data_IF_026452988357
#
_entry.id   IF_026452988357
#
_cell.length_a   1.000
_cell.length_b   1.000
_cell.length_c   1.000
_cell.angle_alpha   90.00
_cell.angle_beta   90.00
_cell.angle_gamma   90.00
#
_symmetry.space_group_name_H-M   'P 1'
#
loop_
_entity.id
_entity.type
_entity.pdbx_description
1 polymer ?
#
# COMPACT_ATOMS: atom_id res chain seq x y z
N UNK A 1 -54.50 8.20 64.76
CA UNK A 1 -54.82 8.16 63.83
C UNK A 1 -54.12 9.68 62.87
N UNK A 2 -53.03 10.12 62.13
CA UNK A 2 -52.87 9.17 61.25
C UNK A 2 -51.49 9.88 60.51
N UNK A 3 -50.39 9.06 60.10
CA UNK A 3 -48.81 9.11 60.50
C UNK A 3 -48.80 9.62 59.09
N UNK A 4 -48.27 10.94 58.67
CA UNK A 4 -48.05 12.06 57.42
C UNK A 4 -46.79 11.61 56.98
N UNK A 5 -46.11 10.56 56.69
CA UNK A 5 -45.12 10.32 56.31
C UNK A 5 -45.04 9.67 55.15
N UNK A 6 -45.89 10.34 53.83
CA UNK A 6 -45.29 9.99 52.42
C UNK A 6 -44.69 10.88 51.59
N UNK A 7 -44.42 10.49 50.64
CA UNK A 7 -43.82 11.35 49.42
C UNK A 7 -42.58 12.10 49.82
N UNK A 8 -40.85 11.23 50.27
CA UNK A 8 -40.25 11.85 49.99
C UNK A 8 -39.52 10.53 49.31
N UNK A 9 -39.91 10.03 47.69
CA UNK A 9 -39.59 9.03 46.99
C UNK A 9 -39.86 9.11 46.06
N UNK A 10 -40.02 10.14 44.73
CA UNK A 10 -39.76 10.15 43.50
C UNK A 10 -38.67 10.73 42.85
N UNK A 11 -37.68 11.28 43.28
CA UNK A 11 -36.15 11.54 42.12
C UNK A 11 -35.74 10.28 41.40
N UNK A 12 -37.02 10.11 40.57
CA UNK A 12 -36.75 8.73 39.36
C UNK A 12 -35.30 9.33 38.92
N UNK A 13 -34.39 8.60 39.06
CA UNK A 13 -33.06 8.53 38.29
C UNK A 13 -33.22 9.08 37.19
N UNK A 14 -32.71 10.26 36.32
CA UNK A 14 -32.60 10.58 35.09
C UNK A 14 -32.61 9.37 34.12
N UNK A 15 -32.87 8.73 33.27
CA UNK A 15 -32.89 7.30 32.30
C UNK A 15 -31.69 7.75 31.12
N UNK A 16 -31.64 9.26 31.40
CA UNK A 16 -30.95 9.89 29.85
C UNK A 16 -29.23 9.34 30.36
N UNK A 17 -29.04 9.07 31.20
CA UNK A 17 -27.87 8.42 31.75
C UNK A 17 -27.18 7.13 31.06
N UNK A 18 -28.25 6.44 30.47
CA UNK A 18 -27.91 4.87 29.95
C UNK A 18 -27.78 4.98 28.66
N UNK A 19 -28.07 6.15 28.05
CA UNK A 19 -28.08 6.50 26.44
C UNK A 19 -26.61 7.27 26.56
N UNK A 20 -25.97 8.01 27.08
CA UNK A 20 -25.06 8.75 26.68
C UNK A 20 -23.68 7.73 27.05
N UNK A 21 -23.75 6.93 27.62
CA UNK A 21 -23.15 5.50 27.99
C UNK A 21 -22.75 4.55 26.99
N UNK A 22 -24.12 4.46 25.98
CA UNK A 22 -24.10 3.35 24.76
C UNK A 22 -23.65 4.20 24.03
N UNK A 23 -23.69 5.31 23.56
CA UNK A 23 -23.34 6.24 22.72
C UNK A 23 -21.67 6.68 22.86
N UNK A 24 -21.40 6.13 23.87
CA UNK A 24 -19.96 7.08 24.26
C UNK A 24 -19.43 5.48 23.84
N UNK A 25 -20.04 4.69 24.39
CA UNK A 25 -19.12 3.14 24.17
C UNK A 25 -19.22 2.48 22.74
N UNK A 26 -20.71 3.14 21.56
CA UNK A 26 -20.18 2.93 20.16
C UNK A 26 -19.18 3.87 19.60
N UNK A 27 -18.93 4.92 20.07
CA UNK A 27 -18.23 6.32 19.26
C UNK A 27 -16.65 5.64 19.71
N UNK A 28 -16.36 4.91 20.64
CA UNK A 28 -15.32 4.71 21.01
C UNK A 28 -14.97 3.40 20.33
N UNK A 29 -15.74 2.17 20.28
CA UNK A 29 -15.61 1.00 19.58
C UNK A 29 -15.97 1.25 17.41
N UNK A 30 -16.01 2.28 17.57
CA UNK A 30 -16.57 2.97 16.28
C UNK A 30 -15.00 3.04 15.68
N UNK A 31 -14.18 4.18 16.80
CA UNK A 31 -12.73 5.14 16.65
C UNK A 31 -11.88 3.33 16.37
N UNK A 32 -12.29 2.52 17.42
CA UNK A 32 -11.17 1.52 17.92
C UNK A 32 -11.27 0.55 16.39
N UNK A 33 -12.47 0.33 15.41
CA UNK A 33 -12.61 -0.45 14.36
C UNK A 33 -11.60 0.42 13.28
N UNK A 34 -12.00 1.42 13.53
CA UNK A 34 -11.12 2.53 12.50
C UNK A 34 -9.77 2.56 12.57
N UNK A 35 -9.16 2.32 13.93
CA UNK A 35 -7.61 2.35 13.71
C UNK A 35 -7.00 1.17 13.68
N UNK A 36 -7.84 0.16 14.46
CA UNK A 36 -6.91 -1.41 13.74
C UNK A 36 -7.30 -1.53 12.26
N UNK A 37 -8.37 -1.23 11.58
CA UNK A 37 -8.24 -1.45 10.06
C UNK A 37 -7.22 -0.61 9.45
N UNK A 38 -7.04 0.64 9.79
CA UNK A 38 -6.16 1.75 9.26
C UNK A 38 -4.40 1.10 9.23
N UNK A 39 -4.51 0.33 10.89
CA UNK A 39 -2.57 -0.18 11.43
C UNK A 39 -3.14 -1.66 10.59
N UNK A 40 -4.02 -2.03 10.30
CA UNK A 40 -3.88 -3.20 9.14
C UNK A 40 -3.03 -3.04 7.38
N UNK A 41 -4.32 -1.84 7.21
CA UNK A 41 -4.02 -1.66 5.57
C UNK A 41 -2.63 -1.16 5.95
N UNK A 42 -2.28 -0.39 6.74
CA UNK A 42 -0.55 0.15 6.79
C UNK A 42 0.72 -0.78 6.82
N UNK A 43 0.39 -1.95 7.63
CA UNK A 43 1.17 -3.09 8.07
C UNK A 43 1.38 -3.93 6.66
N UNK A 44 -0.04 -3.93 5.64
CA UNK A 44 -0.15 -4.73 4.36
C UNK A 44 0.63 -3.94 3.42
N UNK A 45 0.43 -2.61 3.51
CA UNK A 45 1.04 -1.98 2.18
C UNK A 45 2.96 -2.03 2.26
N UNK A 46 3.40 -2.12 3.41
CA UNK A 46 4.64 -2.16 3.72
C UNK A 46 5.49 -3.49 3.90
N UNK A 47 4.17 -4.42 4.16
CA UNK A 47 4.59 -6.16 3.73
C UNK A 47 5.07 -6.64 2.37
N UNK A 48 3.85 -5.95 1.50
CA UNK A 48 3.76 -6.04 -0.04
C UNK A 48 5.01 -5.33 -0.79
N UNK A 49 5.16 -4.05 -0.54
CA UNK A 49 6.12 -3.38 -0.93
C UNK A 49 7.83 -4.36 -0.99
N UNK A 50 8.09 -5.07 -0.20
CA UNK A 50 9.06 -5.89 -0.17
C UNK A 50 9.14 -7.14 -0.87
N UNK A 51 7.80 -7.62 -1.08
CA UNK A 51 7.16 -8.94 -2.08
C UNK A 51 7.81 -8.00 -3.68
N UNK A 52 7.09 -7.05 -3.63
CA UNK A 52 7.05 -6.24 -4.88
C UNK A 52 8.71 -6.44 -5.74
N UNK A 53 9.68 -5.97 -4.42
CA UNK A 53 11.07 -5.20 -4.85
C UNK A 53 11.74 -6.86 -4.87
N UNK A 54 11.29 -7.96 -4.09
CA UNK A 54 11.93 -9.91 -4.30
C UNK A 54 11.47 -10.25 -5.08
N UNK A 55 10.33 -9.91 -5.72
CA UNK A 55 10.06 -10.33 -7.32
C UNK A 55 10.80 -9.46 -8.38
N UNK A 56 10.82 -8.26 -8.34
CA UNK A 56 11.21 -7.83 -9.34
C UNK A 56 12.69 -8.16 -9.10
N UNK A 57 13.39 -8.03 -8.59
CA UNK A 57 14.69 -8.59 -8.21
C UNK A 57 14.96 -10.33 -9.08
N UNK A 58 13.92 -10.80 -8.93
CA UNK A 58 14.05 -12.22 -9.44
C UNK A 58 13.75 -12.27 -10.78
N UNK A 59 12.67 -11.38 -11.16
CA UNK A 59 12.59 -11.08 -12.65
C UNK A 59 13.60 -10.75 -13.31
N UNK A 60 13.97 -9.51 -13.03
CA UNK A 60 16.02 -9.19 -13.54
C UNK A 60 16.53 -10.03 -13.65
N UNK A 61 17.07 -10.57 -12.47
CA UNK A 61 17.89 -11.89 -12.39
C UNK A 61 17.65 -12.81 -13.28
N UNK A 62 16.46 -13.55 -13.12
CA UNK A 62 16.19 -14.55 -14.50
C UNK A 62 16.28 -13.96 -16.06
N UNK A 63 15.64 -13.08 -16.03
CA UNK A 63 15.40 -12.26 -17.80
C UNK A 63 17.22 -11.77 -18.07
N UNK A 64 18.22 -11.33 -17.19
CA UNK A 64 19.63 -11.23 -17.60
C UNK A 64 20.37 -12.66 -17.74
N UNK A 65 19.77 -13.54 -16.57
CA UNK A 65 20.35 -14.75 -16.84
C UNK A 65 20.01 -15.66 -18.98
N UNK A 66 18.68 -15.08 -18.44
CA UNK A 66 18.36 -15.84 -19.93
C UNK A 66 18.71 -14.98 -21.01
N UNK A 67 19.76 -13.72 -21.47
CA UNK A 67 20.20 -12.99 -22.26
C UNK A 67 21.65 -13.35 -22.45
N UNK A 68 22.07 -13.81 -21.11
CA UNK A 68 23.53 -14.15 -20.72
C UNK A 68 24.01 -15.39 -21.73
N UNK A 69 22.68 -16.04 -21.18
CA UNK A 69 22.94 -17.85 -21.28
C UNK A 69 22.34 -18.29 -22.65
N UNK A 70 22.06 -16.94 -23.10
CA UNK A 70 21.54 -17.47 -24.54
C UNK A 70 19.50 -18.67 -24.36
N UNK A 71 19.35 -19.02 -23.36
CA UNK A 71 18.52 -19.72 -22.79
C UNK A 71 17.10 -19.77 -23.79
N UNK A 72 16.24 -19.88 -24.33
CA UNK A 72 14.84 -19.89 -24.35
C UNK A 72 13.92 -19.86 -23.54
N UNK A 73 12.85 -18.69 -24.03
CA UNK A 73 12.10 -17.96 -23.51
C UNK A 73 10.50 -18.93 -22.49
N UNK A 74 10.74 -19.55 -21.36
CA UNK A 74 10.11 -20.53 -21.12
C UNK A 74 8.88 -19.79 -20.58
N UNK A 75 8.24 -21.01 -19.89
CA UNK A 75 6.39 -20.57 -19.49
C UNK A 75 6.65 -20.44 -18.17
N UNK A 76 7.76 -20.73 -17.60
CA UNK A 76 8.04 -20.13 -16.06
C UNK A 76 8.87 -18.60 -15.73
N UNK A 77 9.11 -17.83 -16.92
CA UNK A 77 9.68 -16.54 -16.81
C UNK A 77 8.13 -15.77 -17.35
N UNK A 78 7.43 -15.95 -18.09
CA UNK A 78 6.23 -15.61 -17.93
C UNK A 78 5.20 -15.59 -16.77
N UNK A 79 5.14 -16.75 -16.13
CA UNK A 79 4.49 -16.83 -14.70
C UNK A 79 5.54 -15.79 -13.90
N UNK A 80 6.38 -15.65 -13.40
CA UNK A 80 6.94 -14.52 -12.69
C UNK A 80 6.66 -13.70 -13.22
N UNK A 81 6.81 -12.95 -14.30
CA UNK A 81 6.45 -11.55 -15.17
C UNK A 81 5.06 -11.47 -14.56
N UNK A 82 4.43 -12.10 -14.57
CA UNK A 82 2.75 -12.41 -14.38
C UNK A 82 2.38 -11.86 -12.77
N UNK A 83 2.95 -12.42 -12.22
CA UNK A 83 2.97 -12.55 -10.91
C UNK A 83 3.69 -11.85 -10.14
N UNK A 84 5.15 -10.98 -10.34
CA UNK A 84 5.05 -9.34 -10.41
C UNK A 84 4.39 -8.11 -10.76
N UNK A 85 3.59 -8.47 -11.72
CA UNK A 85 2.59 -7.33 -12.47
C UNK A 85 1.05 -7.44 -11.45
N UNK A 86 0.89 -8.91 -10.83
CA UNK A 86 -0.16 -9.16 -10.22
C UNK A 86 0.02 -8.22 -8.82
N UNK A 87 0.69 -8.40 -7.80
CA UNK A 87 1.80 -7.93 -6.97
C UNK A 87 1.80 -6.70 -7.03
N UNK A 88 2.46 -5.98 -7.74
CA UNK A 88 2.67 -4.73 -8.03
C UNK A 88 1.29 -4.18 -8.16
N UNK A 89 0.47 -4.23 -8.65
CA UNK A 89 -0.90 -3.71 -9.17
C UNK A 89 -1.57 -3.51 -7.58
N UNK A 90 -1.28 -4.87 -6.76
CA UNK A 90 -2.33 -5.04 -5.55
C UNK A 90 -1.63 -3.88 -4.47
N UNK A 91 -0.14 -3.67 -4.32
CA UNK A 91 0.67 -2.92 -4.10
C UNK A 91 0.07 -1.45 -3.88
N UNK A 92 0.03 -0.85 -5.14
CA UNK A 92 -0.65 0.38 -5.87
C UNK A 92 -1.66 0.45 -5.71
N UNK A 93 -2.67 -0.21 -5.28
CA UNK A 93 -4.20 0.04 -5.07
C UNK A 93 -4.44 0.07 -3.61
N UNK A 94 -3.70 -0.93 -2.57
CA UNK A 94 -3.54 -0.56 -1.25
C UNK A 94 -2.86 0.74 -0.85
N UNK A 95 -1.80 1.13 -1.93
CA UNK A 95 -1.10 2.41 -1.78
C UNK A 95 -2.26 3.59 -1.93
N UNK A 96 -2.83 3.62 -3.26
CA UNK A 96 -4.07 4.35 -3.16
C UNK A 96 -5.15 4.72 -1.84
N UNK A 97 -5.47 3.66 -1.88
CA UNK A 97 -6.69 3.52 -0.54
C UNK A 97 -5.84 4.40 0.42
N UNK A 98 -4.70 3.82 1.13
CA UNK A 98 -4.22 4.95 2.21
C UNK A 98 -3.43 6.19 2.04
N UNK A 99 -3.61 6.67 0.66
CA UNK A 99 -3.26 7.60 -0.16
C UNK A 99 -4.80 9.08 0.49
N UNK A 100 -5.57 8.32 0.39
CA UNK A 100 -6.86 8.69 0.72
C UNK A 100 -7.22 8.69 1.73
N UNK A 101 -7.19 7.57 2.69
CA UNK A 101 -7.78 7.49 4.33
C UNK A 101 -6.37 8.33 5.21
N UNK A 102 -5.17 8.45 4.71
CA UNK A 102 -4.15 9.13 5.84
C UNK A 102 -4.49 10.79 6.21
N UNK A 103 -4.51 11.16 6.93
CA UNK A 103 -4.85 12.17 7.54
C UNK A 103 -3.46 13.19 7.12
N UNK A 104 -2.60 13.16 6.75
CA UNK A 104 -1.57 14.19 6.67
C UNK A 104 -1.43 15.32 5.93
N UNK A 105 -1.30 16.19 6.22
CA UNK A 105 -2.03 17.19 5.82
C UNK A 105 -0.35 18.62 5.87
N UNK A 106 -0.18 19.54 5.02
CA UNK A 106 0.68 20.56 5.12
C UNK A 106 2.23 19.73 4.15
N UNK A 107 3.27 20.55 4.23
CA UNK A 107 4.60 19.76 3.32
C UNK A 107 4.42 18.19 3.22
N UNK A 108 3.57 17.82 3.72
CA UNK A 108 3.88 16.01 3.63
C UNK A 108 3.35 15.63 2.55
N UNK A 109 1.85 16.69 1.96
CA UNK A 109 1.15 16.91 1.03
C UNK A 109 1.73 16.39 -0.32
N UNK A 110 2.29 17.14 -0.45
CA UNK A 110 3.83 17.44 -2.12
C UNK A 110 4.16 15.69 -2.24
N UNK A 111 5.10 15.10 -0.88
CA UNK A 111 5.71 14.06 -0.99
C UNK A 111 4.82 13.07 -1.18
N UNK A 112 3.44 13.08 -0.48
CA UNK A 112 2.46 12.29 -0.72
C UNK A 112 2.22 11.68 -2.18
N UNK A 113 1.79 13.07 -3.03
CA UNK A 113 1.31 12.81 -4.61
C UNK A 113 2.68 12.56 -5.34
N UNK A 114 4.16 13.21 -5.08
CA UNK A 114 4.99 12.88 -5.65
C UNK A 114 5.74 11.09 -5.73
N UNK A 115 5.45 10.97 -4.57
CA UNK A 115 5.49 9.12 -3.97
C UNK A 115 4.57 8.22 -4.97
N UNK A 116 2.96 8.98 -5.13
CA UNK A 116 1.88 8.00 -6.10
C UNK A 116 2.29 8.14 -7.32
N UNK A 117 2.93 9.05 -7.85
CA UNK A 117 3.17 9.36 -9.09
C UNK A 117 4.08 8.94 -9.79
N UNK A 118 5.43 8.80 -8.66
CA UNK A 118 6.79 8.07 -9.43
C UNK A 118 6.49 6.24 -9.18
N UNK A 119 5.36 5.65 -8.08
CA UNK A 119 4.85 4.56 -8.09
C UNK A 119 3.56 4.11 -9.60
N UNK A 120 3.11 5.21 -9.67
CA UNK A 120 2.37 5.05 -11.01
C UNK A 120 3.11 4.52 -12.03
N UNK A 121 4.21 5.72 -12.19
CA UNK A 121 4.86 4.96 -13.65
C UNK A 121 6.06 3.92 -13.38
N UNK A 122 6.45 3.43 -12.23
CA UNK A 122 6.28 2.00 -12.10
C UNK A 122 5.63 0.95 -12.54
N UNK A 123 4.31 1.29 -11.80
CA UNK A 123 3.32 0.15 -12.58
C UNK A 123 3.37 0.09 -13.74
N UNK A 124 2.97 1.30 -14.54
CA UNK A 124 2.69 1.57 -15.96
C UNK A 124 3.97 0.63 -16.66
N UNK A 125 5.44 0.82 -16.04
CA UNK A 125 6.55 0.59 -17.09
C UNK A 125 6.41 -1.18 -17.18
N UNK A 126 6.38 -1.87 -15.38
CA UNK A 126 6.59 -3.25 -15.09
C UNK A 126 5.02 -3.58 -16.24
N UNK A 127 3.57 -2.88 -16.57
CA UNK A 127 2.54 -3.46 -17.56
C UNK A 127 3.21 -3.63 -18.31
N UNK A 128 3.84 -2.20 -19.02
CA UNK A 128 4.45 -1.90 -20.36
C UNK A 128 5.95 -3.63 -21.05
N UNK A 129 6.57 -3.46 -19.84
CA UNK A 129 7.63 -4.93 -19.90
C UNK A 129 6.99 -6.36 -20.32
N UNK A 130 6.16 -6.55 -19.42
CA UNK A 130 5.15 -8.04 -19.62
C UNK A 130 4.01 -7.71 -20.91
N UNK A 131 3.34 -7.11 -21.49
CA UNK A 131 2.59 -6.56 -22.42
C UNK A 131 3.23 -6.56 -23.48
N UNK A 132 4.40 -6.47 -24.04
CA UNK A 132 5.39 -6.10 -25.10
C UNK A 132 6.47 -7.12 -24.81
N UNK A 133 6.69 -7.65 -24.18
CA UNK A 133 7.99 -9.06 -24.06
C UNK A 133 6.53 -10.15 -24.57
N UNK A 134 5.47 -10.37 -24.39
CA UNK A 134 4.27 -11.23 -24.59
C UNK A 134 4.12 -11.26 -26.33
N UNK A 135 4.43 -10.37 -26.79
CA UNK A 135 4.15 -9.83 -27.99
C UNK A 135 5.43 -9.74 -29.46
N UNK A 136 6.74 -10.22 -28.50
CA UNK A 136 7.58 -10.42 -29.06
C UNK A 136 7.98 -11.87 -30.04
N UNK A 137 8.36 -12.34 -30.65
CA UNK A 137 8.87 -13.34 -31.39
C UNK A 137 10.29 -14.11 -30.79
N UNK A 138 10.89 -12.94 -30.63
CA UNK A 138 12.48 -13.83 -30.80
C UNK A 138 12.65 -13.45 -29.05
N UNK A 139 13.18 -14.69 -28.74
CA UNK A 139 13.63 -14.56 -27.26
C UNK A 139 14.61 -14.03 -26.59
N UNK A 140 15.61 -13.92 -27.31
CA UNK A 140 16.31 -12.84 -26.68
C UNK A 140 16.13 -11.35 -26.57
N UNK A 141 14.89 -10.92 -27.71
CA UNK A 141 14.15 -9.56 -27.88
C UNK A 141 13.39 -9.60 -26.46
N UNK A 142 12.74 -11.13 -25.87
CA UNK A 142 11.78 -10.81 -25.21
C UNK A 142 12.53 -10.72 -23.48
N UNK A 143 13.63 -11.07 -23.12
CA UNK A 143 14.48 -10.82 -22.37
C UNK A 143 15.25 -9.83 -22.28
N UNK A 144 15.51 -9.17 -23.18
CA UNK A 144 15.94 -7.49 -23.40
C UNK A 144 14.87 -6.52 -22.66
N UNK A 145 13.71 -6.52 -23.29
CA UNK A 145 12.94 -5.77 -22.96
C UNK A 145 12.13 -6.31 -21.18
N UNK A 146 12.39 -7.55 -21.13
CA UNK A 146 11.85 -7.85 -19.19
C UNK A 146 13.08 -7.05 -18.32
N UNK A 147 14.33 -7.34 -18.83
CA UNK A 147 15.40 -6.68 -18.11
C UNK A 147 15.15 -4.99 -18.14
N UNK A 148 14.90 -4.54 -19.08
CA UNK A 148 15.46 -2.92 -19.67
C UNK A 148 14.30 -1.99 -18.91
N UNK A 149 13.00 -2.87 -19.02
CA UNK A 149 11.91 -1.84 -18.18
C UNK A 149 11.47 -2.29 -17.12
N UNK A 150 12.30 -3.49 -16.32
CA UNK A 150 11.72 -3.83 -14.77
C UNK A 150 13.43 -2.97 -13.97
N UNK A 151 14.38 -3.07 -15.03
CA UNK A 151 15.16 -2.05 -14.06
C UNK A 151 15.00 -0.75 -14.21
N UNK A 152 14.30 -0.35 -14.87
CA UNK A 152 14.10 1.36 -15.10
C UNK A 152 12.88 1.12 -13.92
N UNK A 153 12.07 0.58 -13.79
CA UNK A 153 11.25 0.11 -12.70
C UNK A 153 11.21 0.35 -11.40
N UNK A 154 12.38 -0.52 -11.16
CA UNK A 154 13.78 -1.04 -10.28
C UNK A 154 14.01 0.97 -9.55
N UNK A 155 14.59 1.82 -10.63
CA UNK A 155 15.12 2.72 -10.38
C UNK A 155 14.55 3.96 -9.73
N UNK A 156 13.16 3.66 -10.64
CA UNK A 156 11.92 5.00 -10.05
C UNK A 156 11.52 4.23 -8.31
N UNK A 157 10.89 2.90 -8.29
CA UNK A 157 10.46 2.68 -6.94
C UNK A 157 11.82 3.37 -6.09
N UNK A 158 13.15 2.61 -6.05
CA UNK A 158 14.25 2.91 -5.10
C UNK A 158 14.18 4.36 -5.15
N UNK A 159 13.85 5.43 -6.37
CA UNK A 159 14.10 7.14 -6.12
C UNK A 159 13.05 7.23 -5.39
N UNK A 160 11.69 6.80 -5.28
CA UNK A 160 10.73 7.36 -4.43
C UNK A 160 10.51 6.73 -3.05
N UNK A 161 11.65 6.10 -2.30
CA UNK A 161 12.05 4.88 -1.01
C UNK A 161 12.59 5.77 -0.52
N UNK A 162 13.53 6.27 -1.63
CA UNK A 162 14.95 7.15 -0.89
C UNK A 162 14.49 8.47 -0.77
N UNK A 163 13.41 9.03 -1.24
CA UNK A 163 13.30 10.57 -1.78
C UNK A 163 12.28 10.48 0.09
N UNK A 164 11.46 9.69 0.13
CA UNK A 164 10.63 9.79 1.50
C UNK A 164 11.44 9.29 2.61
N UNK A 165 12.81 8.58 2.95
CA UNK A 165 13.65 8.51 3.69
C UNK A 165 14.26 9.86 3.96
N UNK A 166 14.44 10.26 2.95
CA UNK A 166 15.33 11.67 3.05
C UNK A 166 14.54 12.70 3.79
N UNK A 167 13.38 12.54 3.13
CA UNK A 167 12.38 14.51 3.61
C UNK A 167 12.35 13.46 5.59
N UNK A 168 12.08 12.63 5.95
CA UNK A 168 12.31 12.12 7.39
C UNK A 168 13.19 12.89 7.65
N UNK A 169 13.97 12.50 7.54
CA UNK A 169 15.92 13.11 7.98
C UNK A 169 16.23 14.77 8.16
N UNK A 170 15.37 15.17 7.03
CA UNK A 170 15.35 16.76 6.74
C UNK A 170 14.38 17.41 7.69
N UNK A 171 13.79 16.87 8.10
CA UNK A 171 12.40 17.22 9.11
C UNK A 171 12.80 17.52 10.31
N UNK A 172 13.66 16.61 10.88
CA UNK A 172 14.30 16.64 12.22
C UNK A 172 15.06 17.62 12.79
N UNK A 173 15.26 18.80 11.88
CA UNK A 173 16.12 20.07 12.60
C UNK A 173 15.30 21.26 12.54
N UNK A 174 13.90 21.11 12.91
CA UNK A 174 12.87 22.33 13.23
C UNK A 174 11.64 22.17 14.34
#
# INVERSE_FOLDING_TARGET
>A
MTNKRSKISLLSKPKKRSKVRNFGKAMLILNLNLLTMYIGLLHTHSSVRYLVLIMLLIVIGKSLLGLVSKKPFEKIDNVFSLILLIVTHIQFLVGLILYFVSPRAGSERYFKFEHAFGMLLAVILITVARTTSKKMTDDSSKFKRLTYLNVLALVVILGTLLMGHLKIIGNTNM
#
